data_IF_260838416113
#
_entry.id   IF_260838416113
#
_cell.length_a   1.000
_cell.length_b   1.000
_cell.length_c   1.000
_cell.angle_alpha   90.00
_cell.angle_beta   90.00
_cell.angle_gamma   90.00
#
_symmetry.space_group_name_H-M   'P 1'
#
loop_
_entity.id
_entity.type
_entity.pdbx_description
1 polymer ?
#
# COMPACT_ATOMS: atom_id res chain seq x y z
N UNK A 1 3.95 5.75 -12.39
CA UNK A 1 5.44 5.92 -12.27
C UNK A 1 6.68 6.30 -13.54
N UNK A 2 6.02 6.42 -14.81
CA UNK A 2 6.82 7.17 -16.07
C UNK A 2 7.22 8.83 -15.79
N UNK A 3 6.13 8.92 -15.31
CA UNK A 3 6.09 10.71 -14.59
C UNK A 3 7.13 11.32 -13.83
N UNK A 4 7.14 10.43 -12.65
CA UNK A 4 8.09 10.62 -11.24
C UNK A 4 9.54 10.25 -11.65
N UNK A 5 9.65 9.26 -12.96
CA UNK A 5 11.38 8.93 -13.41
C UNK A 5 11.40 9.88 -14.50
N UNK A 6 10.88 10.58 -15.38
CA UNK A 6 11.20 11.92 -15.84
C UNK A 6 11.33 13.09 -15.07
N UNK A 7 10.44 13.31 -14.83
CA UNK A 7 10.66 13.92 -13.59
C UNK A 7 12.34 14.10 -12.57
N UNK A 8 12.67 12.86 -12.52
CA UNK A 8 14.26 12.70 -11.69
C UNK A 8 13.80 12.85 -10.61
N UNK A 9 12.47 13.02 -10.00
CA UNK A 9 12.11 12.65 -8.14
C UNK A 9 13.38 12.25 -7.31
N UNK A 10 13.96 12.72 -6.77
CA UNK A 10 14.61 12.26 -5.37
C UNK A 10 13.88 10.91 -4.58
N UNK A 11 12.76 11.09 -4.15
CA UNK A 11 11.82 10.46 -2.98
C UNK A 11 10.51 10.60 -3.73
N UNK A 12 9.88 9.43 -3.65
CA UNK A 12 8.87 8.72 -4.61
C UNK A 12 7.70 8.77 -2.87
N UNK A 13 6.43 9.17 -2.35
CA UNK A 13 5.86 9.18 -1.51
C UNK A 13 4.28 8.29 -2.35
N UNK A 14 4.39 6.77 -2.08
CA UNK A 14 3.08 6.28 -2.79
C UNK A 14 2.08 6.07 -1.46
N UNK A 15 1.13 6.44 -1.71
CA UNK A 15 0.13 6.25 -0.83
C UNK A 15 -1.22 5.23 -1.50
N UNK A 16 -1.31 4.23 -0.73
CA UNK A 16 -1.76 2.57 -1.21
C UNK A 16 -3.49 3.38 -1.10
N UNK A 17 -3.90 2.51 -2.57
CA UNK A 17 -5.53 2.71 -2.65
C UNK A 17 -6.31 2.21 -1.79
N UNK A 18 -6.30 0.94 -2.06
CA UNK A 18 -6.72 -0.34 -0.87
C UNK A 18 -5.80 -1.39 -0.62
N UNK A 19 -5.91 -1.61 0.45
CA UNK A 19 -5.30 -3.12 1.19
C UNK A 19 -4.04 -2.39 1.25
N UNK A 20 -3.24 -3.03 0.40
CA UNK A 20 -1.56 -3.14 0.51
C UNK A 20 -1.26 -4.19 -0.46
N UNK A 21 -1.18 -5.47 -0.12
CA UNK A 21 -0.71 -6.90 -0.99
C UNK A 21 -1.43 -6.60 -2.39
N UNK A 22 -2.57 -6.64 -2.26
CA UNK A 22 -3.55 -6.46 -3.85
C UNK A 22 -3.45 -5.07 -4.76
N UNK A 23 -2.73 -4.07 -3.96
CA UNK A 23 -2.75 -2.51 -4.76
C UNK A 23 -1.61 -1.97 -5.97
N UNK A 24 -2.02 -1.80 -6.63
CA UNK A 24 -1.27 -1.24 -7.97
C UNK A 24 -0.01 -0.52 -7.71
N UNK A 25 -0.33 0.18 -6.47
CA UNK A 25 1.34 0.47 -5.85
C UNK A 25 2.11 -0.36 -5.50
N UNK A 26 1.77 -1.10 -5.40
CA UNK A 26 2.57 -2.57 -4.54
C UNK A 26 3.27 -3.43 -5.72
N UNK A 27 3.76 -2.49 -6.64
CA UNK A 27 4.75 -3.04 -7.33
C UNK A 27 6.20 -2.43 -7.53
N UNK A 28 6.55 -2.03 -5.84
CA UNK A 28 7.67 -1.77 -5.72
C UNK A 28 8.50 -2.22 -4.53
N UNK A 29 9.46 -3.02 -5.66
CA UNK A 29 10.05 -4.47 -4.26
C UNK A 29 10.71 -4.27 -3.26
N UNK A 30 11.15 -3.01 -3.00
CA UNK A 30 12.35 -2.93 -2.15
C UNK A 30 12.11 -1.23 -1.78
N UNK A 31 11.17 -0.48 -1.20
CA UNK A 31 10.70 0.72 -0.73
C UNK A 31 11.61 0.69 0.69
N UNK A 32 12.32 1.89 0.50
CA UNK A 32 13.42 2.66 1.56
C UNK A 32 12.23 2.12 2.87
N UNK A 33 11.30 2.55 3.52
CA UNK A 33 10.17 2.59 4.38
C UNK A 33 9.04 2.20 3.78
N UNK A 34 8.06 1.38 4.56
CA UNK A 34 6.63 1.19 4.53
C UNK A 34 5.80 1.64 6.02
N UNK A 35 4.83 2.45 5.63
CA UNK A 35 4.37 2.84 6.81
C UNK A 35 3.40 2.00 7.09
N UNK A 36 2.32 1.53 7.96
CA UNK A 36 1.08 1.18 8.17
C UNK A 36 0.45 2.33 9.09
N UNK A 37 -0.44 3.06 8.85
CA UNK A 37 -0.87 4.16 9.45
C UNK A 37 -2.04 3.93 10.75
N UNK A 38 -3.45 3.19 10.18
CA UNK A 38 -4.55 2.87 11.18
C UNK A 38 -4.67 1.62 10.61
N UNK A 39 -5.32 0.49 11.53
CA UNK A 39 -5.79 -0.61 11.00
C UNK A 39 -7.24 -0.58 11.59
N UNK A 40 -8.48 -0.46 10.84
CA UNK A 40 -9.51 -0.64 11.52
C UNK A 40 -10.51 -1.61 10.61
N UNK A 41 -12.07 -1.61 10.59
CA UNK A 41 -12.82 -2.16 9.54
C UNK A 41 -13.11 -1.08 8.28
N UNK A 42 -12.41 -1.45 7.60
CA UNK A 42 -12.58 -0.65 6.39
C UNK A 42 -12.45 -1.76 5.01
N UNK A 43 -13.92 -1.29 4.06
CA UNK A 43 -13.58 -2.34 3.03
C UNK A 43 -13.65 -3.81 3.09
N UNK A 44 -14.10 -4.23 4.14
CA UNK A 44 -14.21 -5.46 4.00
C UNK A 44 -14.90 -6.46 3.36
N UNK A 45 -15.24 -6.45 2.57
CA UNK A 45 -15.55 -7.04 1.17
C UNK A 45 -14.72 -7.48 0.25
N UNK A 46 -13.29 -6.67 0.38
CA UNK A 46 -12.08 -7.13 0.02
C UNK A 46 -10.88 -7.09 0.95
N UNK A 47 -10.59 -7.08 1.76
CA UNK A 47 -9.93 -6.73 2.89
C UNK A 47 -10.13 -8.16 3.81
N UNK A 48 -11.44 -8.43 3.90
CA UNK A 48 -11.54 -9.72 5.01
C UNK A 48 -12.59 -8.67 6.22
N UNK A 49 -12.85 -9.76 7.50
CA UNK A 49 -14.29 -9.56 8.03
C UNK A 49 -13.38 -9.28 9.43
N UNK A 50 -12.19 -9.40 9.58
CA UNK A 50 -11.37 -9.16 11.12
C UNK A 50 -10.21 -8.78 10.75
N UNK A 51 -10.10 -7.36 11.87
CA UNK A 51 -9.13 -6.84 11.76
C UNK A 51 -7.56 -7.29 11.59
N UNK A 52 -7.25 -8.78 11.85
CA UNK A 52 -6.11 -9.46 11.78
C UNK A 52 -6.27 -9.65 10.00
N UNK A 53 -7.00 -10.24 9.37
CA UNK A 53 -6.82 -10.45 8.05
C UNK A 53 -6.25 -9.04 7.22
N UNK A 54 -7.88 -7.82 7.56
CA UNK A 54 -6.96 -6.30 6.81
C UNK A 54 -5.53 -6.47 7.10
N UNK A 55 -5.28 -6.44 8.45
CA UNK A 55 -4.31 -6.08 8.98
C UNK A 55 -3.15 -7.19 7.79
N UNK A 56 -3.14 -8.06 7.84
CA UNK A 56 -2.27 -9.13 7.05
C UNK A 56 -2.28 -8.15 5.32
N UNK A 57 -3.32 -7.90 4.92
CA UNK A 57 -3.38 -7.43 3.45
C UNK A 57 -2.53 -6.11 3.29
N UNK A 58 -2.69 -5.29 3.92
CA UNK A 58 -2.58 -4.18 4.41
C UNK A 58 -0.84 -3.78 5.02
N UNK A 59 -0.36 -5.07 5.17
CA UNK A 59 1.19 -5.60 5.27
C UNK A 59 1.61 -6.26 4.43
N UNK A 60 1.10 -6.82 3.27
CA UNK A 60 1.83 -7.04 2.14
C UNK A 60 2.38 -6.11 1.22
#
# INVERSE_FOLDING_TARGET
FLYFYEEQVDFLILEVGMGGAIDSTNVVQNPLVSVITNVTFDHMDYLGDTIAEIASVKAG
#
